data_IF_377147228077
#
_entry.id   IF_377147228077
#
_cell.length_a   1.000
_cell.length_b   1.000
_cell.length_c   1.000
_cell.angle_alpha   90.00
_cell.angle_beta   90.00
_cell.angle_gamma   90.00
#
_symmetry.space_group_name_H-M   'P 1'
#
loop_
_entity.id
_entity.type
_entity.pdbx_description
1 polymer ?
#
# COMPACT_ATOMS: atom_id res chain seq x y z
N UNK A 1 -10.24 58.73 49.59
CA UNK A 1 -10.26 58.87 50.99
C UNK A 1 -10.05 57.25 51.81
N UNK A 2 -8.45 57.19 52.57
CA UNK A 2 -8.16 56.57 53.97
C UNK A 2 -8.76 55.02 53.96
N UNK A 3 -7.34 54.35 53.57
CA UNK A 3 -7.30 53.28 54.38
C UNK A 3 -7.63 53.11 55.76
N UNK A 4 -7.06 52.51 56.87
CA UNK A 4 -5.82 51.23 57.04
C UNK A 4 -6.81 49.84 57.03
N UNK A 5 -5.16 49.14 57.58
CA UNK A 5 -4.50 48.23 57.99
C UNK A 5 -5.19 47.06 59.19
N UNK A 6 -4.04 45.80 58.63
CA UNK A 6 -4.06 44.50 59.75
C UNK A 6 -4.06 44.68 61.14
N UNK A 7 -4.32 43.83 61.85
CA UNK A 7 -3.02 42.50 62.62
C UNK A 7 -3.43 41.39 62.75
N UNK A 8 -2.24 40.21 62.46
CA UNK A 8 -2.56 38.93 63.16
C UNK A 8 -2.30 38.88 64.47
N UNK A 9 -2.39 37.96 65.40
CA UNK A 9 -1.59 36.84 65.37
C UNK A 9 -1.79 35.32 66.22
N UNK A 10 -1.12 34.04 65.59
CA UNK A 10 -0.48 33.35 66.71
C UNK A 10 -2.00 32.34 67.17
N UNK A 11 -1.64 30.88 67.30
CA UNK A 11 -0.43 30.17 67.66
C UNK A 11 -1.24 28.56 67.08
N UNK A 12 -0.30 27.55 66.50
CA UNK A 12 -0.05 25.94 67.25
C UNK A 12 -1.33 25.32 67.37
N UNK A 13 -1.08 24.10 66.64
CA UNK A 13 -0.85 22.53 67.27
C UNK A 13 -1.03 21.55 66.25
N UNK A 14 -0.08 21.05 65.75
CA UNK A 14 0.15 19.85 64.94
C UNK A 14 -0.03 18.93 65.34
N UNK A 15 -1.28 17.09 64.93
CA UNK A 15 -0.70 16.47 65.11
C UNK A 15 -0.52 15.59 64.02
N UNK A 16 0.49 14.62 64.02
CA UNK A 16 1.21 13.30 62.94
C UNK A 16 -0.09 12.64 62.87
N UNK A 17 -0.17 12.43 61.32
CA UNK A 17 -0.94 11.08 60.93
C UNK A 17 0.00 10.68 59.91
N UNK A 18 0.47 9.25 60.04
CA UNK A 18 1.10 8.53 59.18
C UNK A 18 0.17 8.13 58.16
N UNK A 19 0.02 8.55 56.97
CA UNK A 19 0.16 8.23 55.69
C UNK A 19 1.04 7.28 55.05
N UNK A 20 0.51 6.05 55.28
CA UNK A 20 1.27 5.16 54.40
C UNK A 20 1.23 4.79 53.17
N UNK A 21 2.19 5.31 52.67
CA UNK A 21 2.81 5.61 51.25
C UNK A 21 3.16 4.04 50.80
N UNK A 22 1.40 3.24 50.18
CA UNK A 22 1.61 2.42 49.05
C UNK A 22 2.38 2.69 47.96
N UNK A 23 3.83 2.54 48.20
CA UNK A 23 4.37 2.35 46.48
C UNK A 23 3.85 1.33 45.73
N UNK A 24 2.74 1.65 44.85
CA UNK A 24 2.96 0.52 43.83
C UNK A 24 3.78 0.82 42.99
N UNK A 25 4.99 -0.42 43.18
CA UNK A 25 5.26 -0.82 42.08
C UNK A 25 4.73 -0.83 40.46
N UNK A 26 5.07 0.09 39.67
CA UNK A 26 4.60 -0.01 38.39
C UNK A 26 5.67 -0.36 38.10
N UNK A 27 5.80 -1.86 37.53
CA UNK A 27 7.03 -2.17 36.33
C UNK A 27 6.48 -1.40 35.02
N UNK A 28 8.05 -0.43 34.68
CA UNK A 28 7.99 -0.17 33.61
C UNK A 28 7.53 -0.93 32.78
N UNK A 29 6.47 -0.23 31.77
CA UNK A 29 5.80 -1.26 30.68
C UNK A 29 6.99 -0.07 29.54
N UNK A 30 8.29 -1.76 29.40
CA UNK A 30 8.76 -1.53 28.13
C UNK A 30 8.12 -0.60 27.36
N UNK A 31 8.66 0.58 27.16
CA UNK A 31 8.68 1.27 26.06
C UNK A 31 9.29 0.34 24.78
N UNK A 32 8.57 -0.47 24.35
CA UNK A 32 9.00 -0.92 22.83
C UNK A 32 9.55 -0.08 21.74
N UNK A 33 10.24 0.43 21.70
CA UNK A 33 11.04 1.25 20.58
C UNK A 33 10.25 1.23 18.80
N UNK A 34 9.60 2.08 18.38
CA UNK A 34 8.65 1.42 17.74
C UNK A 34 9.67 1.42 16.15
N UNK A 35 9.09 0.67 15.61
CA UNK A 35 10.03 0.07 14.44
C UNK A 35 10.24 -1.40 14.41
N UNK A 36 10.75 -2.13 12.95
CA UNK A 36 11.13 -3.42 13.28
C UNK A 36 12.65 -3.73 13.92
N UNK A 37 12.73 -4.80 14.44
CA UNK A 37 14.07 -5.53 14.77
C UNK A 37 14.23 -6.97 14.23
N UNK A 38 15.20 -6.95 14.32
CA UNK A 38 15.83 -8.27 14.16
C UNK A 38 16.34 -8.89 15.29
N UNK A 39 15.26 -10.03 15.07
CA UNK A 39 15.23 -10.59 16.68
C UNK A 39 15.12 -12.51 15.82
N UNK A 40 16.11 -12.88 15.19
CA UNK A 40 16.52 -14.02 14.89
C UNK A 40 17.01 -15.39 15.61
N UNK A 41 16.93 -14.72 16.98
CA UNK A 41 17.13 -15.70 17.75
C UNK A 41 16.11 -17.07 17.50
N UNK A 42 16.62 -18.08 17.36
CA UNK A 42 16.64 -19.53 17.22
C UNK A 42 15.23 -19.96 17.67
N UNK A 43 14.26 -19.50 17.23
CA UNK A 43 12.83 -19.64 18.01
C UNK A 43 12.59 -20.90 17.16
N UNK A 44 11.97 -21.87 17.12
CA UNK A 44 11.30 -23.09 16.33
C UNK A 44 9.83 -21.95 15.97
N UNK A 45 10.09 -21.83 14.84
CA UNK A 45 9.17 -21.57 14.20
C UNK A 45 7.84 -22.82 14.06
N UNK A 46 8.41 -23.99 13.69
CA UNK A 46 7.77 -24.85 13.46
C UNK A 46 6.06 -25.36 13.93
N UNK A 47 5.39 -24.56 15.10
CA UNK A 47 4.43 -24.59 15.55
C UNK A 47 3.81 -22.96 15.49
N UNK A 48 4.55 -22.22 14.69
CA UNK A 48 3.76 -20.61 14.95
C UNK A 48 2.39 -20.73 14.57
N UNK A 49 1.63 -20.04 14.50
CA UNK A 49 0.46 -20.54 13.88
C UNK A 49 -0.14 -19.26 12.42
N UNK A 50 1.22 -18.60 11.90
CA UNK A 50 1.48 -17.61 11.15
C UNK A 50 1.92 -18.36 10.36
N UNK A 51 3.65 -18.07 10.60
CA UNK A 51 5.03 -18.87 9.92
C UNK A 51 4.48 -20.68 9.14
N UNK A 52 4.25 -21.30 10.11
CA UNK A 52 3.50 -23.04 9.90
C UNK A 52 3.12 -23.54 8.61
N UNK A 53 1.93 -22.64 8.98
CA UNK A 53 1.03 -22.90 7.97
C UNK A 53 1.28 -22.54 6.12
N UNK A 54 2.20 -21.04 6.50
CA UNK A 54 2.46 -20.28 5.33
C UNK A 54 3.62 -21.01 4.86
N UNK A 55 4.62 -21.82 5.13
CA UNK A 55 5.79 -22.52 5.57
C UNK A 55 5.41 -23.54 4.44
N UNK A 56 4.55 -24.39 5.04
CA UNK A 56 4.44 -25.91 4.30
C UNK A 56 3.25 -25.69 3.47
N UNK A 57 2.94 -24.24 2.86
CA UNK A 57 1.89 -24.02 1.69
C UNK A 57 2.99 -23.72 0.81
N UNK A 58 3.83 -23.00 1.02
CA UNK A 58 4.99 -22.78 -0.04
C UNK A 58 5.54 -23.66 -0.51
N UNK A 59 6.12 -24.80 0.24
CA UNK A 59 6.50 -25.92 0.12
C UNK A 59 6.04 -26.66 -0.80
N UNK A 60 5.12 -26.99 -0.54
CA UNK A 60 3.73 -27.86 -1.13
C UNK A 60 3.81 -27.42 -2.62
N UNK A 61 3.31 -25.48 -3.35
CA UNK A 61 3.05 -25.00 -4.00
C UNK A 61 4.43 -24.96 -5.17
N UNK A 62 5.93 -25.24 -4.41
CA UNK A 62 7.31 -25.38 -4.93
C UNK A 62 7.01 -26.84 -5.50
N UNK A 63 7.06 -27.60 -4.56
CA UNK A 63 6.63 -29.32 -4.72
C UNK A 63 5.87 -29.45 -6.17
N UNK A 64 4.63 -28.79 -6.40
CA UNK A 64 4.10 -28.64 -7.43
C UNK A 64 4.38 -27.93 -8.61
N UNK A 65 5.27 -27.72 -8.86
CA UNK A 65 6.06 -26.85 -9.62
C UNK A 65 5.01 -25.39 -9.70
N UNK A 66 4.24 -25.17 -8.45
CA UNK A 66 3.02 -24.23 -9.37
C UNK A 66 3.79 -22.20 -9.28
N UNK A 67 4.71 -22.28 -8.53
CA UNK A 67 5.44 -21.11 -8.19
C UNK A 67 7.03 -21.22 -8.21
N UNK A 68 7.65 -20.30 -8.78
CA UNK A 68 9.49 -20.60 -9.42
C UNK A 68 9.92 -20.70 -7.76
N UNK A 69 9.62 -20.04 -6.42
CA UNK A 69 10.29 -19.49 -5.38
C UNK A 69 9.60 -18.29 -4.55
N UNK A 70 9.73 -17.87 -3.43
CA UNK A 70 8.84 -16.97 -2.90
C UNK A 70 9.85 -16.54 -1.28
N UNK A 71 9.44 -15.42 -0.88
CA UNK A 71 10.24 -14.74 0.08
C UNK A 71 8.96 -14.53 1.35
N UNK A 72 8.99 -15.65 2.59
CA UNK A 72 8.12 -14.98 3.58
C UNK A 72 8.50 -14.36 4.59
N UNK A 73 7.81 -13.00 5.09
CA UNK A 73 8.31 -12.59 5.84
C UNK A 73 7.17 -12.49 7.20
N UNK A 74 7.43 -12.91 8.61
CA UNK A 74 6.94 -12.73 9.89
C UNK A 74 7.24 -11.64 10.87
N UNK A 75 6.29 -10.71 11.11
CA UNK A 75 7.24 -9.91 12.41
C UNK A 75 5.58 -9.87 13.21
N UNK A 76 6.10 -9.69 14.98
CA UNK A 76 5.44 -10.36 15.40
C UNK A 76 5.93 -8.68 16.63
N UNK A 77 4.63 -7.44 17.07
CA UNK A 77 5.06 -6.19 18.06
C UNK A 77 6.78 -5.97 17.82
N UNK A 78 6.92 -5.45 16.59
CA UNK A 78 8.15 -4.66 16.04
C UNK A 78 9.45 -5.94 16.16
N UNK A 79 9.17 -7.22 16.76
CA UNK A 79 9.78 -7.95 16.15
C UNK A 79 9.79 -8.79 14.85
N UNK A 80 11.24 -9.12 14.19
CA UNK A 80 10.76 -10.02 12.83
C UNK A 80 11.29 -11.65 13.11
N UNK A 81 10.12 -12.17 13.60
CA UNK A 81 10.50 -13.53 13.75
C UNK A 81 11.11 -14.28 12.78
N UNK A 82 10.76 -14.29 11.95
CA UNK A 82 10.82 -14.86 10.28
C UNK A 82 11.40 -14.33 9.18
N UNK A 83 12.05 -14.22 8.21
CA UNK A 83 12.33 -14.24 7.18
C UNK A 83 13.32 -14.85 6.16
N UNK A 84 12.88 -15.88 5.26
CA UNK A 84 13.12 -16.89 4.07
C UNK A 84 13.11 -17.06 2.89
N UNK A 85 13.84 -16.85 2.21
CA UNK A 85 13.86 -17.40 0.80
C UNK A 85 13.23 -19.15 0.56
N UNK A 86 12.30 -19.07 -0.41
CA UNK A 86 12.77 -20.49 -0.86
C UNK A 86 12.42 -20.76 -2.47
N UNK A 87 12.83 -21.88 -2.84
CA UNK A 87 13.28 -21.92 -4.32
C UNK A 87 14.17 -21.40 -4.94
N UNK A 88 13.86 -20.66 -6.47
CA UNK A 88 14.65 -20.02 -6.89
C UNK A 88 14.03 -18.91 -7.56
N UNK A 89 15.11 -17.57 -7.77
CA UNK A 89 14.37 -16.64 -8.54
C UNK A 89 14.39 -16.71 -10.19
N UNK A 90 14.87 -17.48 -10.90
CA UNK A 90 14.94 -17.99 -12.28
C UNK A 90 14.74 -19.22 -12.16
N UNK A 91 13.50 -19.81 -12.80
CA UNK A 91 13.43 -21.28 -13.31
C UNK A 91 13.88 -21.73 -14.39
N UNK A 92 14.53 -20.55 -15.34
CA UNK A 92 15.20 -21.24 -16.43
C UNK A 92 16.65 -21.28 -16.18
N UNK A 93 17.23 -20.74 -15.10
CA UNK A 93 18.94 -20.98 -15.02
C UNK A 93 18.68 -21.94 -13.56
N UNK A 94 17.95 -21.99 -12.57
CA UNK A 94 17.96 -22.34 -11.32
C UNK A 94 18.62 -21.26 -10.67
N UNK A 95 18.63 -20.12 -10.57
CA UNK A 95 19.16 -19.57 -9.50
C UNK A 95 18.88 -19.48 -8.52
N UNK A 96 19.08 -19.51 -7.21
CA UNK A 96 18.37 -19.13 -6.08
C UNK A 96 17.64 -18.25 -5.56
N UNK A 97 16.47 -18.47 -4.95
CA UNK A 97 15.99 -16.69 -4.39
C UNK A 97 16.98 -16.30 -3.24
N UNK A 98 17.02 -14.97 -3.61
CA UNK A 98 17.35 -14.29 -2.12
C UNK A 98 16.35 -13.74 -1.17
N UNK A 99 16.54 -13.61 0.11
CA UNK A 99 15.41 -13.16 0.57
C UNK A 99 15.22 -11.83 0.67
N UNK A 100 16.29 -10.65 -0.02
CA UNK A 100 16.71 -10.07 0.33
C UNK A 100 16.59 -8.84 -1.37
N UNK A 101 15.93 -10.13 -2.04
CA UNK A 101 15.53 -9.58 -3.51
C UNK A 101 14.92 -8.93 -3.89
N UNK A 102 14.87 -8.22 -4.63
CA UNK A 102 13.45 -7.07 -5.03
C UNK A 102 12.68 -7.37 -5.78
N UNK A 103 11.35 -7.24 -5.39
CA UNK A 103 10.23 -7.62 -6.01
C UNK A 103 9.74 -6.52 -6.27
N UNK A 104 8.70 -6.26 -8.05
CA UNK A 104 7.42 -5.72 -8.31
C UNK A 104 6.17 -5.76 -7.20
N UNK A 105 5.83 -5.00 -6.62
CA UNK A 105 5.10 -5.09 -5.66
C UNK A 105 3.85 -4.65 -6.27
N UNK A 106 3.81 -4.20 -7.61
CA UNK A 106 2.15 -3.67 -8.29
C UNK A 106 1.34 -2.94 -7.18
N UNK A 107 0.16 -3.80 -7.16
CA UNK A 107 -0.83 -2.66 -6.21
C UNK A 107 -0.77 -2.57 -4.98
N UNK A 108 0.48 -2.95 -4.43
CA UNK A 108 0.92 -2.98 -3.13
C UNK A 108 1.53 -1.72 -3.12
N UNK A 109 2.07 -0.41 -4.15
CA UNK A 109 2.30 0.92 -4.55
C UNK A 109 1.31 1.49 -3.46
N UNK A 110 0.19 1.59 -4.03
CA UNK A 110 -0.98 2.29 -3.55
C UNK A 110 -1.36 2.63 -2.24
N UNK A 111 -0.84 1.81 -1.11
CA UNK A 111 -0.52 2.08 0.75
C UNK A 111 0.67 3.21 0.19
N UNK A 112 1.34 2.89 -0.13
CA UNK A 112 2.61 3.76 0.12
C UNK A 112 2.34 5.43 -0.84
N UNK A 113 1.64 5.24 -1.95
CA UNK A 113 0.77 6.46 -2.51
C UNK A 113 -0.18 7.18 -1.53
N UNK A 114 -0.82 6.60 -0.86
CA UNK A 114 -1.99 7.10 0.05
C UNK A 114 -0.83 7.64 1.43
N UNK A 115 -0.63 6.90 1.50
CA UNK A 115 0.24 7.48 2.50
C UNK A 115 0.99 8.94 2.58
N UNK A 116 1.38 8.62 1.55
CA UNK A 116 2.34 10.33 1.16
C UNK A 116 1.33 11.39 0.66
N UNK A 117 0.06 10.81 0.21
CA UNK A 117 -1.37 11.79 0.33
C UNK A 117 -1.52 12.13 1.93
N UNK A 118 -1.51 11.29 2.54
CA UNK A 118 -1.63 11.46 4.10
C UNK A 118 -1.11 12.58 4.99
N UNK A 119 0.54 12.19 4.47
CA UNK A 119 1.80 13.37 5.01
C UNK A 119 1.09 14.97 4.68
N UNK A 120 0.60 15.28 3.58
CA UNK A 120 0.58 16.15 2.63
C UNK A 120 -0.91 16.99 2.83
N UNK A 121 -1.90 15.93 3.54
CA UNK A 121 -3.14 16.25 4.12
C UNK A 121 -2.82 16.37 5.61
N UNK A 122 -2.22 15.97 6.16
CA UNK A 122 -1.78 16.23 7.62
C UNK A 122 -0.79 17.27 8.01
N UNK A 123 -0.68 17.72 6.86
CA UNK A 123 0.55 19.25 6.45
C UNK A 123 -1.09 20.56 6.04
N UNK A 124 -1.81 20.15 5.76
CA UNK A 124 -2.79 21.43 5.26
C UNK A 124 -2.43 21.70 3.82
N UNK A 125 -1.58 20.69 3.07
CA UNK A 125 -1.44 20.54 1.94
C UNK A 125 -2.21 20.37 0.78
N UNK A 126 -3.32 19.89 1.50
CA UNK A 126 -4.22 18.88 0.05
C UNK A 126 -5.34 18.54 1.34
N UNK A 127 -6.62 18.56 1.28
CA UNK A 127 -8.01 17.96 1.71
C UNK A 127 -8.66 16.86 0.80
N UNK A 128 -9.11 16.14 1.84
CA UNK A 128 -9.41 14.78 0.73
C UNK A 128 -10.67 14.73 0.19
N UNK A 129 -11.21 15.70 0.78
CA UNK A 129 -13.09 16.45 -0.10
C UNK A 129 -12.22 17.49 -1.22
N UNK A 130 -10.97 18.04 -1.27
CA UNK A 130 -11.14 18.86 -2.55
C UNK A 130 -10.96 18.36 -3.91
N UNK A 131 -11.55 19.23 -4.52
CA UNK A 131 -12.16 18.38 -5.90
C UNK A 131 -10.39 18.22 -6.55
N UNK A 132 -10.69 17.21 -7.58
CA UNK A 132 -9.01 16.97 -8.22
C UNK A 132 -8.73 17.85 -9.20
N UNK A 133 -9.70 18.76 -9.69
CA UNK A 133 -9.35 20.21 -10.55
C UNK A 133 -9.36 21.10 -10.27
N UNK A 134 -8.93 21.25 -9.02
CA UNK A 134 -7.76 22.18 -7.80
C UNK A 134 -6.60 21.87 -8.21
N UNK A 135 -6.48 20.96 -8.44
CA UNK A 135 -4.83 20.40 -8.90
C UNK A 135 -4.69 20.15 -10.08
N UNK A 136 -5.62 19.44 -10.73
CA UNK A 136 -5.83 19.07 -12.26
C UNK A 136 -6.69 19.74 -13.16
N UNK A 137 -6.57 20.78 -13.90
CA UNK A 137 -7.94 21.39 -14.00
C UNK A 137 -8.10 21.00 -15.39
N UNK A 138 -7.83 20.39 -16.02
CA UNK A 138 -8.33 18.86 -17.22
C UNK A 138 -9.07 17.52 -16.90
N UNK A 139 -9.69 18.01 -15.06
CA UNK A 139 -10.59 17.24 -14.28
C UNK A 139 -11.76 18.17 -13.90
N UNK A 140 -11.90 19.15 -14.79
CA UNK A 140 -12.83 20.11 -13.73
C UNK A 140 -14.26 19.91 -15.06
N UNK A 141 -14.45 19.51 -16.29
CA UNK A 141 -15.27 18.80 -16.79
C UNK A 141 -15.38 17.48 -17.78
N UNK A 142 -14.70 16.84 -16.91
CA UNK A 142 -14.88 15.07 -16.88
C UNK A 142 -16.11 14.77 -16.79
N UNK A 143 -16.63 14.18 -17.60
CA UNK A 143 -17.83 13.55 -17.77
C UNK A 143 -18.14 12.16 -17.72
N UNK A 144 -19.28 11.32 -17.28
CA UNK A 144 -20.23 10.32 -17.36
C UNK A 144 -20.13 9.30 -18.23
N UNK A 145 -18.94 8.30 -18.53
CA UNK A 145 -19.47 7.60 -20.33
C UNK A 145 -20.93 6.80 -19.81
N UNK A 146 -21.88 7.54 -20.68
CA UNK A 146 -23.38 7.09 -21.07
C UNK A 146 -23.06 5.99 -22.15
N UNK A 147 -22.61 6.04 -23.43
CA UNK A 147 -22.79 5.23 -24.55
C UNK A 147 -21.31 5.28 -24.93
N UNK A 148 -20.66 4.31 -25.40
CA UNK A 148 -19.72 3.93 -26.59
C UNK A 148 -20.19 3.34 -27.44
N UNK A 149 -19.46 4.33 -28.39
CA UNK A 149 -20.73 3.36 -30.35
C UNK A 149 -19.47 2.43 -30.83
N UNK A 150 -19.54 1.85 -31.76
CA UNK A 150 -19.04 0.46 -32.56
C UNK A 150 -17.45 1.50 -32.88
N UNK A 151 -17.63 2.82 -33.09
CA UNK A 151 -16.47 3.91 -33.99
C UNK A 151 -15.57 4.17 -32.63
N UNK A 152 -15.83 3.74 -31.45
CA UNK A 152 -15.58 4.35 -30.09
C UNK A 152 -15.77 5.68 -29.97
N UNK A 153 -17.24 6.42 -30.69
CA UNK A 153 -17.54 7.64 -30.58
C UNK A 153 -18.18 7.69 -28.72
N UNK A 154 -17.91 8.41 -27.91
CA UNK A 154 -18.34 8.35 -26.94
C UNK A 154 -19.43 9.51 -27.01
N UNK A 155 -20.24 8.94 -25.85
CA UNK A 155 -21.40 10.69 -25.35
C UNK A 155 -21.72 10.76 -23.29
N UNK A 156 -21.01 11.31 -22.96
CA UNK A 156 -20.86 11.73 -21.92
C UNK A 156 -22.20 12.62 -21.41
N UNK A 157 -22.41 12.31 -19.87
CA UNK A 157 -23.38 13.18 -18.80
C UNK A 157 -22.29 14.41 -17.89
N UNK A 158 -22.67 15.05 -16.98
CA UNK A 158 -22.31 15.60 -16.06
C UNK A 158 -22.50 14.74 -15.04
N UNK A 159 -21.05 14.46 -14.09
CA UNK A 159 -21.33 14.26 -12.76
C UNK A 159 -22.66 15.32 -12.09
N UNK A 160 -23.01 14.08 -11.06
CA UNK A 160 -24.11 14.75 -9.94
C UNK A 160 -22.59 15.38 -8.96
N UNK A 161 -21.35 15.03 -8.50
CA UNK A 161 -20.62 15.69 -7.60
C UNK A 161 -19.20 15.78 -8.44
N UNK A 162 -18.68 16.66 -7.53
CA UNK A 162 -16.86 16.80 -8.11
C UNK A 162 -15.97 15.24 -7.67
N UNK A 163 -15.55 14.93 -8.46
CA UNK A 163 -13.97 14.00 -8.31
C UNK A 163 -13.24 14.75 -7.14
N UNK A 164 -13.26 13.78 -5.96
CA UNK A 164 -12.34 14.32 -5.10
C UNK A 164 -11.04 13.37 -4.98
N UNK A 165 -10.10 14.33 -3.67
CA UNK A 165 -8.76 12.98 -3.60
C UNK A 165 -9.64 11.87 -2.45
N UNK A 166 -10.01 12.09 -1.99
CA UNK A 166 -11.18 10.68 -1.30
C UNK A 166 -11.73 9.59 -2.37
N UNK A 167 -12.28 10.28 -3.59
CA UNK A 167 -12.80 8.79 -4.64
C UNK A 167 -11.78 8.27 -5.38
N UNK A 168 -10.45 8.98 -5.05
CA UNK A 168 -9.36 8.61 -6.11
C UNK A 168 -8.78 7.28 -4.88
N UNK A 169 -8.70 7.66 -3.70
CA UNK A 169 -7.70 6.81 -2.51
C UNK A 169 -8.91 5.51 -2.24
N UNK A 170 -10.30 5.78 -2.44
CA UNK A 170 -11.25 4.71 -2.04
C UNK A 170 -11.82 3.68 -3.09
N UNK A 171 -10.96 3.90 -4.12
CA UNK A 171 -11.47 3.44 -5.66
C UNK A 171 -12.63 3.49 -5.82
N UNK A 172 -13.75 4.67 -5.75
CA UNK A 172 -14.66 5.41 -5.98
C UNK A 172 -14.86 6.54 -7.41
N UNK A 173 -13.89 6.85 -7.75
CA UNK A 173 -13.97 7.33 -8.53
C UNK A 173 -14.41 7.56 -9.87
N UNK A 174 -14.52 6.10 -10.26
CA UNK A 174 -15.22 5.76 -11.52
C UNK A 174 -13.99 5.54 -12.82
N UNK A 175 -12.76 5.79 -12.44
CA UNK A 175 -11.71 5.64 -13.33
C UNK A 175 -11.27 4.17 -13.06
N UNK A 176 -11.92 3.75 -14.08
CA UNK A 176 -11.41 2.07 -13.83
C UNK A 176 -10.26 1.69 -14.69
N UNK A 177 -9.32 0.65 -14.36
CA UNK A 177 -8.90 -0.05 -14.82
C UNK A 177 -9.52 -0.40 -16.59
N UNK A 178 -8.85 -0.55 -17.40
CA UNK A 178 -9.47 -1.26 -18.71
C UNK A 178 -9.26 -2.69 -19.08
N UNK A 179 -7.53 -3.34 -18.81
CA UNK A 179 -7.19 -4.47 -19.13
C UNK A 179 -7.86 -5.34 -18.32
N UNK A 180 -7.88 -5.28 -16.91
CA UNK A 180 -8.27 -6.25 -16.14
C UNK A 180 -10.05 -5.47 -15.35
N UNK A 181 -10.43 -4.52 -15.68
CA UNK A 181 -11.51 -3.73 -15.31
C UNK A 181 -12.65 -3.90 -16.44
N UNK A 182 -13.00 -2.94 -17.50
CA UNK A 182 -14.00 -2.51 -18.12
C UNK A 182 -12.96 -1.97 -19.39
N UNK A 183 -13.98 -3.27 -20.28
CA UNK A 183 -14.08 -3.57 -21.92
C UNK A 183 -14.09 -2.26 -22.44
N UNK A 184 -15.01 -1.09 -22.49
CA UNK A 184 -15.41 0.09 -22.70
C UNK A 184 -14.18 1.33 -22.95
N UNK A 185 -13.92 1.08 -21.19
CA UNK A 185 -12.36 2.23 -21.12
C UNK A 185 -10.94 1.16 -22.16
N UNK A 186 -11.07 0.23 -22.05
CA UNK A 186 -9.78 -0.34 -22.90
C UNK A 186 -9.94 0.06 -24.16
N UNK A 187 -10.88 0.29 -25.00
CA UNK A 187 -11.34 0.56 -26.19
C UNK A 187 -10.75 2.17 -26.14
N UNK A 188 -11.40 2.80 -24.86
CA UNK A 188 -11.18 4.19 -24.50
C UNK A 188 -9.79 4.85 -24.58
N UNK A 189 -9.27 4.26 -23.89
CA UNK A 189 -7.67 4.18 -23.70
C UNK A 189 -6.96 4.11 -24.46
N UNK A 190 -6.96 2.62 -25.32
CA UNK A 190 -6.31 2.49 -26.71
C UNK A 190 -6.57 3.69 -27.71
N UNK A 191 -7.40 4.32 -27.53
CA UNK A 191 -7.73 5.52 -28.58
C UNK A 191 -7.35 6.72 -28.45
N UNK A 192 -6.97 7.03 -27.08
CA UNK A 192 -6.48 8.28 -26.46
C UNK A 192 -5.11 7.97 -26.33
N UNK A 193 -4.52 7.08 -26.31
CA UNK A 193 -2.94 6.24 -25.74
C UNK A 193 -2.61 6.46 -24.49
N UNK A 194 -3.70 6.12 -23.38
CA UNK A 194 -4.04 6.11 -22.31
C UNK A 194 -2.90 5.20 -21.92
N UNK A 195 -1.87 4.95 -21.06
CA UNK A 195 -1.04 4.02 -20.35
C UNK A 195 -1.87 3.23 -19.33
N UNK A 196 -2.46 2.62 -18.97
CA UNK A 196 -3.08 1.76 -18.12
C UNK A 196 -2.56 0.58 -17.20
N UNK A 197 -1.13 0.47 -17.21
CA UNK A 197 -0.52 0.13 -16.18
C UNK A 197 0.86 0.37 -16.21
N UNK A 198 1.74 -0.61 -17.04
CA UNK A 198 3.17 -0.13 -17.65
C UNK A 198 3.17 -0.18 -18.10
N UNK A 199 3.32 1.48 -18.92
CA UNK A 199 3.70 1.98 -20.50
C UNK A 199 5.24 1.03 -21.20
N UNK A 200 5.06 1.29 -22.37
CA UNK A 200 6.32 0.81 -23.36
C UNK A 200 6.46 1.72 -23.66
N UNK A 201 6.06 2.87 -23.48
CA UNK A 201 6.65 4.34 -24.01
C UNK A 201 7.11 5.05 -23.29
N UNK A 202 7.87 6.33 -23.21
CA UNK A 202 8.36 7.39 -23.00
C UNK A 202 7.67 8.29 -22.40
N UNK A 203 6.63 8.35 -21.52
CA UNK A 203 5.26 9.33 -21.18
C UNK A 203 5.57 10.01 -19.68
N UNK A 204 5.14 11.00 -19.56
CA UNK A 204 5.25 11.58 -18.22
C UNK A 204 4.23 11.25 -17.25
N UNK A 205 4.33 11.01 -16.24
CA UNK A 205 2.68 10.64 -15.13
C UNK A 205 2.00 11.77 -15.62
N UNK A 206 2.21 13.00 -16.02
CA UNK A 206 1.26 14.54 -16.60
C UNK A 206 0.77 14.12 -17.67
N UNK A 207 1.32 14.02 -18.39
CA UNK A 207 0.93 13.59 -19.68
C UNK A 207 -0.12 12.42 -20.06
N UNK A 208 -0.08 10.99 -18.94
CA UNK A 208 -0.68 10.21 -19.49
C UNK A 208 -1.94 10.75 -18.08
N UNK A 209 -2.07 11.48 -17.46
CA UNK A 209 -3.00 11.75 -16.54
C UNK A 209 -4.09 12.43 -17.44
N UNK A 210 -3.92 13.71 -18.06
CA UNK A 210 -3.99 14.45 -19.15
C UNK A 210 -4.84 13.64 -20.40
N UNK A 211 -3.92 12.55 -20.68
CA UNK A 211 -4.98 12.24 -21.60
C UNK A 211 -5.78 10.76 -21.12
N UNK A 212 -6.30 10.49 -19.94
CA UNK A 212 -6.72 9.83 -18.74
C UNK A 212 -8.23 10.81 -18.88
N UNK A 213 -7.73 12.06 -18.57
CA UNK A 213 -8.75 12.97 -18.42
C UNK A 213 -9.66 13.06 -19.13
N UNK A 214 -9.63 12.90 -20.89
CA UNK A 214 -10.48 13.04 -21.94
C UNK A 214 -11.27 11.54 -21.82
N UNK A 215 -11.34 10.67 -21.75
CA UNK A 215 -12.21 9.08 -21.71
C UNK A 215 -13.01 9.26 -20.75
N UNK A 216 -13.49 10.25 -20.03
CA UNK A 216 -14.58 10.29 -19.18
C UNK A 216 -14.30 9.50 -17.94
N UNK A 217 -15.13 8.99 -16.91
CA UNK A 217 -15.68 8.36 -15.87
C UNK A 217 -16.78 7.00 -16.11
N UNK A 218 -16.65 6.02 -15.22
CA UNK A 218 -17.64 4.97 -15.39
C UNK A 218 -19.10 5.10 -14.87
N UNK A 219 -18.95 5.82 -13.72
CA UNK A 219 -20.21 6.29 -13.08
C UNK A 219 -19.66 7.43 -12.18
N UNK A 220 -21.17 7.78 -11.67
CA UNK A 220 -20.76 9.03 -10.68
C UNK A 220 -20.19 8.81 -9.62
N UNK A 221 -18.91 9.17 -9.48
CA UNK A 221 -17.78 9.56 -7.93
C UNK A 221 -18.61 9.22 -6.81
N UNK A 222 -18.29 8.64 -5.88
CA UNK A 222 -18.78 8.24 -4.70
C UNK A 222 -19.70 6.95 -5.28
N UNK A 223 -19.99 6.74 -5.59
CA UNK A 223 -21.78 6.36 -5.94
C UNK A 223 -21.42 4.34 -6.52
N UNK A 224 -19.86 4.27 -6.48
CA UNK A 224 -19.71 2.77 -7.00
C UNK A 224 -18.34 2.21 -6.44
N UNK A 225 -18.01 1.26 -6.38
CA UNK A 225 -16.61 1.01 -6.14
C UNK A 225 -16.18 0.44 -7.57
N UNK A 226 -15.24 0.75 -8.29
CA UNK A 226 -14.33 0.36 -9.16
C UNK A 226 -12.53 0.40 -8.87
N UNK A 227 -12.15 -0.24 -8.76
CA UNK A 227 -11.12 -0.81 -9.23
C UNK A 227 -10.26 0.07 -10.38
N UNK A 228 -9.00 0.78 -10.50
CA UNK A 228 -8.40 1.16 -11.40
C UNK A 228 -7.66 2.58 -10.86
N UNK A 229 -7.30 3.60 -11.96
CA UNK A 229 -6.28 4.35 -11.87
C UNK A 229 -6.64 5.37 -10.86
N UNK A 230 -6.81 5.20 -10.15
CA UNK A 230 -7.42 6.38 -9.39
C UNK A 230 -5.72 7.18 -8.62
N UNK A 231 -5.17 5.89 -8.07
CA UNK A 231 -3.61 6.34 -7.96
C UNK A 231 -2.90 6.81 -8.47
N UNK A 232 -2.92 6.68 -9.85
CA UNK A 232 -1.97 7.21 -10.65
C UNK A 232 -2.67 8.86 -10.97
N UNK A 233 -3.68 9.11 -10.56
CA UNK A 233 -4.07 10.26 -11.02
C UNK A 233 -3.59 11.08 -9.38
N UNK A 234 -3.96 10.69 -8.49
CA UNK A 234 -3.23 10.79 -7.01
C UNK A 234 -2.10 11.36 -7.54
N UNK A 235 -0.71 10.67 -7.62
CA UNK A 235 0.61 11.28 -7.96
C UNK A 235 0.65 12.12 -9.29
N UNK A 236 -0.25 12.08 -9.50
CA UNK A 236 -0.18 13.55 -10.10
C UNK A 236 -0.77 15.26 -9.46
N UNK A 237 -1.93 14.62 -8.41
CA UNK A 237 -1.72 15.78 -7.49
C UNK A 237 -1.15 15.87 -6.58
N UNK A 238 -0.34 15.12 -5.90
CA UNK A 238 0.87 15.37 -5.13
C UNK A 238 1.82 15.97 -5.59
N UNK A 239 2.17 15.64 -6.80
CA UNK A 239 3.33 16.13 -7.89
C UNK A 239 3.08 17.92 -7.64
N UNK A 240 1.76 18.62 -7.64
CA UNK A 240 1.10 19.95 -7.91
C UNK A 240 1.27 20.66 -6.19
N UNK A 241 0.70 19.33 -5.66
CA UNK A 241 0.03 19.67 -4.28
C UNK A 241 1.87 19.81 -3.11
N UNK A 242 2.84 19.20 -3.54
CA UNK A 242 4.42 19.20 -3.18
C UNK A 242 5.22 20.23 -4.09
N UNK A 243 5.20 20.38 -4.78
CA UNK A 243 5.41 21.62 -5.75
C UNK A 243 7.36 20.81 -6.19
N UNK A 244 7.19 19.35 -6.69
CA UNK A 244 8.60 18.17 -6.63
C UNK A 244 8.21 17.43 -7.54
N UNK A 245 9.01 16.53 -8.25
CA UNK A 245 8.76 15.53 -8.74
C UNK A 245 8.16 13.77 -7.89
N UNK A 246 7.30 13.53 -8.12
CA UNK A 246 6.79 12.48 -6.95
C UNK A 246 7.83 11.61 -6.29
N UNK A 247 8.85 10.84 -7.19
CA UNK A 247 9.46 10.31 -6.91
C UNK A 247 10.65 10.79 -5.92
N UNK A 248 10.73 11.72 -5.79
CA UNK A 248 11.32 12.86 -4.86
C UNK A 248 11.12 13.42 -3.35
N UNK A 249 9.53 13.49 -3.82
CA UNK A 249 9.11 13.27 -2.22
C UNK A 249 8.89 12.16 -2.00
N UNK A 250 8.07 11.36 -2.36
CA UNK A 250 8.41 10.11 -1.89
C UNK A 250 9.70 9.43 -0.88
N UNK A 251 10.50 9.90 -1.56
CA UNK A 251 12.14 9.27 -1.15
C UNK A 251 12.20 10.08 0.14
N UNK A 252 12.26 11.21 0.11
CA UNK A 252 12.39 12.31 1.14
C UNK A 252 11.35 12.26 2.40
N UNK A 253 9.94 11.95 2.03
CA UNK A 253 9.01 12.19 2.79
C UNK A 253 8.73 10.97 3.91
N UNK A 254 8.96 9.99 3.05
CA UNK A 254 8.68 8.59 3.78
C UNK A 254 9.17 7.37 3.24
N UNK A 255 9.75 7.06 2.19
CA UNK A 255 11.06 6.15 1.96
C UNK A 255 12.23 6.19 3.01
N UNK A 256 13.15 7.36 2.67
CA UNK A 256 14.38 7.47 3.82
C UNK A 256 14.60 7.58 5.53
N UNK A 257 13.25 8.44 5.95
CA UNK A 257 12.71 8.45 7.48
C UNK A 257 12.48 6.82 7.60
N UNK A 258 11.79 6.00 6.67
CA UNK A 258 11.37 4.66 7.05
C UNK A 258 12.62 3.62 6.55
N UNK A 259 13.59 3.89 6.56
CA UNK A 259 15.02 3.06 5.86
C UNK A 259 14.24 2.15 4.77
N UNK A 260 13.57 2.55 3.72
CA UNK A 260 13.06 1.55 2.80
C UNK A 260 13.90 1.92 1.66
N UNK A 261 15.43 1.64 1.68
CA UNK A 261 16.45 2.00 0.60
C UNK A 261 16.52 0.83 -0.44
N UNK A 262 15.64 0.63 -0.30
CA UNK A 262 15.39 -1.00 -1.54
C UNK A 262 14.23 -0.58 -2.39
N UNK A 263 13.43 0.42 -2.09
CA UNK A 263 11.81 0.77 -2.76
C UNK A 263 12.04 2.08 -3.85
N UNK A 264 11.30 1.45 -5.34
CA UNK A 264 12.23 2.22 -6.15
C UNK A 264 10.99 2.08 -7.05
N UNK A 265 10.80 3.63 -8.20
CA UNK A 265 9.93 3.27 -8.91
C UNK A 265 11.06 2.94 -10.26
N UNK A 266 12.52 3.26 -10.25
CA UNK A 266 13.41 2.81 -11.03
C UNK A 266 14.69 2.31 -10.17
N UNK A 267 14.89 1.16 -10.61
CA UNK A 267 15.70 0.35 -9.82
C UNK A 267 17.14 0.96 -10.16
N UNK A 268 17.95 1.06 -9.00
CA UNK A 268 19.65 1.96 -9.04
C UNK A 268 19.76 0.67 -9.89
N UNK A 269 21.25 0.93 -10.84
CA UNK A 269 22.23 0.01 -11.47
C UNK A 269 22.74 -0.91 -10.85
N UNK A 270 22.96 -0.29 -9.56
CA UNK A 270 24.08 -1.75 -8.15
C UNK A 270 22.95 -2.25 -7.72
N UNK A 271 21.58 -1.98 -7.89
CA UNK A 271 20.56 -3.03 -6.91
C UNK A 271 19.89 -4.13 -8.24
N UNK A 272 20.22 -3.55 -9.54
CA UNK A 272 18.82 -4.44 -10.65
C UNK A 272 19.46 -6.23 -10.96
N UNK A 273 20.38 -6.85 -10.16
CA UNK A 273 20.64 -7.93 -10.31
C UNK A 273 20.06 -8.38 -9.26
N UNK A 274 19.64 -7.95 -7.88
CA UNK A 274 18.55 -8.15 -6.67
C UNK A 274 17.23 -8.46 -7.63
N UNK A 275 16.58 -8.34 -8.73
CA UNK A 275 15.56 -7.41 -9.27
C UNK A 275 14.64 -9.25 -10.25
N UNK A 276 14.05 -9.46 -9.17
CA UNK A 276 13.46 -11.11 -9.65
C UNK A 276 12.53 -11.08 -11.06
N UNK A 277 12.74 -11.83 -12.12
CA UNK A 277 11.76 -12.04 -12.98
C UNK A 277 10.77 -12.04 -12.82
N UNK A 278 9.41 -11.70 -13.63
CA UNK A 278 8.31 -12.12 -13.56
C UNK A 278 7.93 -13.31 -14.55
N UNK A 279 6.87 -14.08 -13.89
CA UNK A 279 7.63 -15.58 -14.49
C UNK A 279 5.99 -15.82 -15.47
N UNK A 280 5.24 -16.38 -16.52
CA UNK A 280 3.96 -17.42 -16.56
C UNK A 280 4.66 -19.08 -17.01
N UNK A 281 3.51 -19.45 -17.36
CA UNK A 281 4.17 -20.58 -17.97
C UNK A 281 3.36 -20.75 -19.36
N UNK A 282 3.59 -21.32 -20.59
CA UNK A 282 3.14 -21.52 -21.52
C UNK A 282 2.30 -22.45 -21.53
N UNK A 283 1.79 -23.03 -22.68
CA UNK A 283 0.94 -23.29 -22.62
C UNK A 283 0.92 -25.70 -22.85
N UNK A 284 2.48 -25.90 -22.50
CA UNK A 284 3.00 -27.00 -22.21
C UNK A 284 3.52 -27.10 -20.38
N UNK A 285 3.13 -26.23 -19.89
CA UNK A 285 3.05 -25.98 -18.37
C UNK A 285 4.67 -25.63 -18.02
N UNK A 286 5.38 -25.31 -18.96
CA UNK A 286 6.86 -24.67 -18.72
C UNK A 286 7.01 -23.41 -18.29
N UNK A 287 8.04 -22.89 -17.54
CA UNK A 287 8.32 -21.63 -17.20
C UNK A 287 8.93 -20.87 -18.56
N UNK A 288 8.24 -19.49 -18.38
CA UNK A 288 9.10 -18.78 -19.21
C UNK A 288 9.26 -17.38 -18.75
N UNK A 289 9.48 -16.22 -19.36
CA UNK A 289 9.57 -14.48 -18.76
C UNK A 289 8.33 -14.05 -19.59
N UNK A 290 7.50 -13.83 -18.28
CA UNK A 290 6.11 -12.90 -18.90
C UNK A 290 6.09 -11.98 -19.62
N UNK A 291 5.85 -11.91 -20.80
CA UNK A 291 5.35 -10.89 -21.88
C UNK A 291 4.13 -10.83 -21.82
N UNK A 292 4.21 -9.46 -22.03
CA UNK A 292 2.26 -8.89 -22.32
C UNK A 292 2.46 -7.45 -23.70
N UNK A 293 0.80 -7.64 -24.34
CA UNK A 293 0.82 -6.44 -25.36
C UNK A 293 1.10 -5.54 -24.85
N UNK A 294 0.72 -4.91 -23.72
CA UNK A 294 -0.10 -3.67 -23.49
C UNK A 294 1.17 -3.02 -22.53
N UNK A 295 2.03 -4.03 -21.87
CA UNK A 295 3.13 -3.32 -20.65
C UNK A 295 4.06 -3.79 -20.77
N UNK A 296 5.20 -3.88 -20.46
CA UNK A 296 6.33 -4.23 -20.14
C UNK A 296 6.88 -4.50 -18.81
N UNK A 297 7.66 -5.97 -18.37
CA UNK A 297 8.12 -5.94 -16.59
C UNK A 297 9.61 -5.17 -16.57
N UNK A 298 9.94 -4.69 -17.69
CA UNK A 298 11.22 -4.02 -18.00
C UNK A 298 11.27 -2.44 -17.72
N UNK A 299 9.99 -2.11 -17.01
CA UNK A 299 9.89 -0.54 -16.49
C UNK A 299 11.00 -0.19 -15.28
N UNK A 300 11.02 -1.34 -14.35
CA UNK A 300 11.94 -0.93 -13.44
C UNK A 300 13.61 -0.32 -13.50
N UNK A 301 13.80 -0.93 -14.26
CA UNK A 301 15.34 -0.86 -15.25
C UNK A 301 15.74 0.26 -15.63
N UNK A 302 14.67 1.06 -16.37
CA UNK A 302 14.92 2.00 -17.14
C UNK A 302 14.86 3.26 -16.74
N UNK A 303 15.98 3.92 -16.80
CA UNK A 303 16.60 5.39 -16.03
C UNK A 303 15.85 6.37 -16.90
N UNK A 304 15.65 6.06 -18.31
CA UNK A 304 14.38 6.87 -19.17
C UNK A 304 13.29 7.30 -18.48
N UNK A 305 12.72 6.59 -17.18
CA UNK A 305 11.18 6.51 -17.53
C UNK A 305 10.75 7.16 -16.50
N UNK A 306 10.17 8.29 -17.00
CA UNK A 306 9.45 9.94 -15.92
C UNK A 306 8.31 9.10 -15.64
N UNK A 307 7.55 8.02 -15.75
CA UNK A 307 6.47 7.80 -15.37
C UNK A 307 6.04 7.20 -13.76
N UNK A 308 5.90 7.68 -13.08
CA UNK A 308 5.75 7.18 -11.91
C UNK A 308 3.90 6.61 -11.85
N UNK A 309 3.89 5.33 -12.22
CA UNK A 309 2.66 4.77 -11.81
C UNK A 309 2.20 4.73 -10.52
N UNK A 310 1.06 5.47 -9.84
CA UNK A 310 0.52 5.62 -8.83
C UNK A 310 -0.24 4.51 -7.83
N UNK A 311 -0.58 3.30 -9.16
CA UNK A 311 -1.25 2.13 -8.99
C UNK A 311 -0.24 1.07 -8.78
N UNK A 312 0.93 1.18 -9.25
CA UNK A 312 1.64 -0.21 -9.44
C UNK A 312 3.24 -0.63 -10.01
N UNK A 313 3.60 1.19 -9.88
CA UNK A 313 5.21 1.09 -10.39
C UNK A 313 6.19 0.80 -9.29
N UNK A 314 6.24 0.86 -8.35
CA UNK A 314 7.19 0.40 -7.28
C UNK A 314 7.91 -1.34 -7.44
N UNK A 315 8.69 -1.15 -7.06
CA UNK A 315 9.61 -2.60 -6.04
C UNK A 315 9.82 -2.11 -4.81
N UNK A 316 10.05 -3.20 -4.51
CA UNK A 316 10.74 -3.16 -2.93
C UNK A 316 10.94 -4.47 -2.62
N UNK A 317 11.45 -4.67 -1.35
CA UNK A 317 11.89 -5.90 -0.66
C UNK A 317 10.87 -6.30 0.06
N UNK A 318 10.63 -7.44 0.43
CA UNK A 318 9.75 -7.86 1.94
C UNK A 318 10.41 -7.11 3.41
N UNK A 319 11.52 -6.94 3.57
CA UNK A 319 11.86 -6.35 4.80
C UNK A 319 11.29 -4.36 4.72
N UNK A 320 11.52 -4.07 3.66
CA UNK A 320 11.19 -2.45 2.83
C UNK A 320 10.34 -2.26 3.38
N UNK A 321 8.98 -3.19 2.75
CA UNK A 321 7.81 -3.46 2.69
C UNK A 321 7.06 -3.75 4.67
N UNK A 322 7.89 -4.49 5.07
CA UNK A 322 7.52 -4.62 6.77
C UNK A 322 7.86 -3.38 7.31
N UNK A 323 8.51 -2.73 7.31
CA UNK A 323 9.19 -1.69 7.86
C UNK A 323 7.80 -0.81 7.19
N UNK A 324 7.29 0.02 6.59
CA UNK A 324 6.01 0.29 6.18
C UNK A 324 4.92 -0.15 7.04
N UNK A 325 4.74 -1.45 6.90
CA UNK A 325 3.46 -2.25 7.75
C UNK A 325 3.80 -1.45 9.18
N UNK A 326 5.03 -2.06 9.24
CA UNK A 326 4.97 -1.49 11.21
C UNK A 326 4.55 -0.39 11.60
N UNK A 327 5.20 0.79 10.51
CA UNK A 327 5.20 2.37 10.69
C UNK A 327 3.16 2.21 10.98
N UNK A 328 2.78 1.59 10.13
CA UNK A 328 0.73 1.66 10.45
C UNK A 328 0.29 0.84 11.53
N UNK A 329 1.18 -0.35 11.90
CA UNK A 329 0.45 -0.64 13.40
C UNK A 329 1.53 0.07 14.34
N UNK A 330 2.04 0.62 14.16
CA UNK A 330 2.53 1.81 15.13
C UNK A 330 2.16 2.96 15.19
N UNK A 331 0.78 3.05 14.83
CA UNK A 331 -0.13 4.38 14.53
C UNK A 331 0.64 5.34 13.70
N UNK A 332 1.76 5.60 12.97
CA UNK A 332 2.54 6.54 12.31
C UNK A 332 4.16 6.69 13.09
N UNK A 333 4.20 6.18 14.55
CA UNK A 333 5.28 6.27 15.48
C UNK A 333 6.59 5.65 13.79
N UNK A 334 7.72 5.91 14.20
CA UNK A 334 9.00 5.17 13.63
C UNK A 334 10.26 5.00 15.06
N UNK A 335 11.40 4.50 14.41
CA UNK A 335 12.75 4.80 15.26
C UNK A 335 12.91 6.46 15.70
N UNK A 336 13.05 6.70 16.58
CA UNK A 336 13.79 8.08 17.08
C UNK A 336 12.61 9.45 17.03
N UNK A 337 11.40 8.89 16.61
CA UNK A 337 10.00 9.82 16.39
C UNK A 337 8.65 9.52 15.90
N UNK A 338 7.76 10.28 14.79
CA UNK A 338 7.35 9.86 14.39
C UNK A 338 6.72 10.76 13.47
N UNK A 339 6.13 9.75 12.21
CA UNK A 339 6.41 10.38 10.70
C UNK A 339 4.62 10.83 10.31
N UNK A 340 3.80 10.36 11.25
CA UNK A 340 2.22 10.70 11.46
C UNK A 340 1.57 10.84 12.79
N UNK A 341 0.11 11.55 13.05
CA UNK A 341 -0.38 11.26 14.02
C UNK A 341 -0.69 10.30 13.73
N UNK A 342 -1.49 9.05 15.34
CA UNK A 342 -2.12 8.43 15.31
C UNK A 342 -3.29 8.07 15.00
N UNK A 343 -4.13 9.78 14.97
CA UNK A 343 -4.80 9.63 14.57
C UNK A 343 -5.71 10.05 12.66
N UNK A 344 -4.26 10.27 12.23
CA UNK A 344 -4.22 9.97 10.37
C UNK A 344 -3.77 8.59 10.27
N UNK A 345 -3.76 7.48 10.90
CA UNK A 345 -3.93 6.18 10.52
C UNK A 345 -4.95 5.77 10.80
N UNK A 346 -5.57 5.85 11.76
CA UNK A 346 -7.08 6.01 12.27
C UNK A 346 -8.21 6.38 11.19
N UNK A 347 -7.75 7.55 10.73
CA UNK A 347 -8.11 8.25 9.03
C UNK A 347 -7.97 7.11 7.96
N UNK A 348 -6.89 7.21 8.12
CA UNK A 348 -6.31 5.67 6.22
C UNK A 348 -7.01 4.23 6.77
N UNK A 349 -7.18 3.79 7.84
CA UNK A 349 -8.05 2.54 8.19
C UNK A 349 -9.74 2.50 7.83
N UNK A 350 -10.28 3.83 8.32
CA UNK A 350 -11.59 3.84 8.40
C UNK A 350 -12.30 3.71 7.21
N UNK A 351 -13.84 3.10 7.56
CA UNK A 351 -14.74 3.22 6.19
C UNK A 351 -14.76 4.12 5.84
N UNK A 352 -14.22 4.56 4.35
CA UNK A 352 -14.96 5.34 3.25
C UNK A 352 -15.61 5.19 2.48
N UNK A 353 -16.23 4.34 2.13
CA UNK A 353 -17.10 3.73 1.36
C UNK A 353 -18.19 2.78 1.35
N UNK A 354 -19.01 3.51 2.41
CA UNK A 354 -19.84 2.61 3.48
C UNK A 354 -20.77 2.05 2.16
N UNK A 355 -21.33 0.50 2.68
CA UNK A 355 -22.48 -0.35 2.00
C UNK A 355 -22.03 -0.14 0.75
N UNK A 356 -20.65 -0.14 -0.18
CA UNK A 356 -20.52 -0.16 -1.63
C UNK A 356 -19.99 -1.67 -1.67
N UNK A 357 -19.30 -2.02 -0.49
CA UNK A 357 -18.46 -3.60 -0.73
C UNK A 357 -19.38 -4.14 0.62
N UNK A 358 -19.38 -5.36 -0.22
CA UNK A 358 -19.90 -6.72 0.96
C UNK A 358 -18.38 -8.03 0.69
N UNK A 359 -18.51 -8.54 1.50
CA UNK A 359 -17.82 -9.98 1.77
C UNK A 359 -17.06 -9.59 2.91
N UNK A 360 -16.98 -8.80 4.22
CA UNK A 360 -16.90 -8.86 5.69
C UNK A 360 -15.55 -7.89 5.44
N UNK A 361 -14.89 -7.01 4.32
CA UNK A 361 -14.44 -6.21 4.74
C UNK A 361 -14.71 -4.66 4.13
N UNK A 362 -13.81 -3.82 4.40
CA UNK A 362 -14.19 -2.32 4.05
C UNK A 362 -13.02 -1.00 3.06
N UNK A 363 -13.36 -0.38 2.69
CA UNK A 363 -12.22 0.38 1.55
C UNK A 363 -11.65 1.64 2.76
N UNK A 364 -10.63 1.03 3.55
CA UNK A 364 -9.64 2.03 3.24
C UNK A 364 -9.12 3.43 2.92
N UNK A 365 -8.77 4.24 3.05
CA UNK A 365 -7.81 4.91 1.99
C UNK A 365 -6.82 4.15 1.67
N UNK A 366 -7.12 3.16 0.29
CA UNK A 366 -6.31 2.11 -0.80
C UNK A 366 -6.23 0.77 0.16
N UNK A 367 -6.49 0.93 1.56
CA UNK A 367 -6.56 -0.36 2.44
C UNK A 367 -7.49 -1.15 2.60
N UNK A 368 -7.43 -2.44 2.27
CA UNK A 368 -8.92 -3.62 2.33
C UNK A 368 -8.26 -3.78 3.96
N UNK A 369 -9.82 -3.01 4.46
CA UNK A 369 -9.68 -3.81 6.54
C UNK A 369 -10.57 -4.38 6.66
N UNK A 370 -10.68 -5.20 7.63
CA UNK A 370 -11.59 -6.48 8.02
C UNK A 370 -12.66 -5.83 8.65
N UNK A 371 -13.56 -5.87 8.73
CA UNK A 371 -14.86 -5.95 9.52
C UNK A 371 -15.05 -6.63 10.52
N UNK A 372 -15.34 -6.02 12.03
CA UNK A 372 -15.58 -7.01 13.13
C UNK A 372 -16.33 -8.28 12.74
N UNK A 373 -16.43 -9.42 13.97
CA UNK A 373 -16.09 -9.08 15.03
C UNK A 373 -14.44 -9.91 15.48
N UNK A 374 -14.01 -10.53 14.30
CA UNK A 374 -12.82 -11.44 14.27
C UNK A 374 -11.74 -11.10 13.69
N UNK A 375 -11.66 -9.72 13.15
CA UNK A 375 -10.43 -9.39 12.13
C UNK A 375 -10.65 -7.99 12.59
N UNK A 376 -10.93 -7.56 13.67
CA UNK A 376 -10.87 -5.76 13.99
C UNK A 376 -9.62 -5.17 13.52
N UNK A 377 -9.63 -4.17 12.27
CA UNK A 377 -8.81 -3.63 11.66
C UNK A 377 -7.99 -4.33 11.26
N UNK A 378 -7.72 -5.31 10.95
CA UNK A 378 -6.90 -6.28 10.15
C UNK A 378 -6.41 -5.50 8.93
N UNK A 379 -5.72 -5.09 8.05
CA UNK A 379 -5.40 -4.39 6.93
C UNK A 379 -4.03 -5.08 5.98
N UNK A 380 -5.20 -5.38 4.96
CA UNK A 380 -3.97 -6.40 3.63
C UNK A 380 -4.09 -5.67 2.22
N UNK A 381 -3.51 -6.45 1.42
CA UNK A 381 -3.68 -6.09 0.04
C UNK A 381 -2.85 -7.20 -0.79
N UNK A 382 -2.89 -6.83 -1.93
CA UNK A 382 -1.82 -8.05 -2.77
C UNK A 382 -1.43 -7.36 -3.90
N UNK A 383 -0.85 -7.91 -4.74
CA UNK A 383 0.19 -7.19 -5.72
C UNK A 383 -0.50 -7.97 -7.28
N UNK A 384 -0.28 -7.46 -8.63
CA UNK A 384 -0.82 -8.18 -9.88
C UNK A 384 0.16 -9.35 -10.48
N UNK A 385 1.81 -9.05 -9.93
CA UNK A 385 2.28 -10.37 -10.06
C UNK A 385 2.53 -11.56 -8.41
N UNK A 386 1.57 -11.48 -7.66
CA UNK A 386 0.84 -12.44 -7.04
C UNK A 386 1.86 -12.06 -5.62
N UNK A 387 2.41 -10.96 -4.75
CA UNK A 387 2.63 -10.77 -3.87
C UNK A 387 1.45 -10.24 -3.03
N UNK A 388 1.58 -10.63 -1.48
CA UNK A 388 0.12 -10.64 -0.50
C UNK A 388 1.14 -9.72 0.76
N UNK A 389 0.12 -9.10 1.64
CA UNK A 389 0.39 -8.54 2.99
C UNK A 389 -0.75 -8.73 3.50
N UNK A 390 -0.14 -8.53 5.25
CA UNK A 390 -1.66 -8.30 6.15
C UNK A 390 -1.00 -7.16 6.76
N UNK A 391 -1.42 -6.83 7.65
CA UNK A 391 -1.24 -6.51 9.58
C UNK A 391 -2.69 -6.11 10.36
N UNK A 392 -2.11 -6.82 11.87
CA UNK A 392 -3.24 -7.04 12.51
C UNK A 392 -2.68 -6.09 13.83
N UNK A 393 -3.99 -4.99 13.94
CA UNK A 393 -3.45 -3.80 14.98
C UNK A 393 -3.91 -4.46 16.29
N UNK A 394 -4.77 -5.84 16.31
CA UNK A 394 -5.02 -6.32 17.69
C UNK A 394 -4.10 -6.79 18.10
N UNK A 395 -3.40 -7.75 17.47
CA UNK A 395 -2.12 -8.96 17.90
C UNK A 395 -0.85 -8.03 17.97
N UNK A 396 -0.63 -7.03 16.92
CA UNK A 396 0.34 -6.69 16.75
C UNK A 396 1.33 -7.42 15.56
N UNK A 397 0.70 -8.37 14.52
CA UNK A 397 1.27 -9.22 13.92
C UNK A 397 1.57 -8.50 12.36
N UNK A 398 2.27 -8.70 11.45
CA UNK A 398 2.32 -8.59 10.10
C UNK A 398 2.84 -10.09 9.43
N UNK A 399 2.24 -9.97 8.55
CA UNK A 399 2.93 -11.36 6.96
C UNK A 399 2.62 -10.40 5.45
N UNK A 400 4.18 -10.45 5.29
CA UNK A 400 4.08 -10.44 3.68
C UNK A 400 5.08 -11.85 3.34
N UNK A 401 3.98 -12.75 2.23
CA UNK A 401 4.75 -12.93 0.43
C UNK A 401 5.43 -12.56 -0.37
N UNK A 402 6.33 -12.82 -0.89
CA UNK A 402 6.87 -12.29 -1.92
C UNK A 402 6.73 -13.16 -3.43
N UNK A 403 6.51 -13.31 -4.29
CA UNK A 403 6.09 -13.89 -5.54
C UNK A 403 6.51 -13.30 -7.09
N UNK A 404 7.23 -13.98 -8.15
CA UNK A 404 6.63 -13.23 -9.13
C UNK A 404 6.21 -13.93 -9.99
N UNK A 405 5.45 -14.15 -10.31
CA UNK A 405 4.20 -15.02 -11.33
C UNK A 405 2.92 -14.10 -12.06
N UNK A 406 2.54 -14.55 -12.73
CA UNK A 406 1.77 -14.07 -13.48
C UNK A 406 0.41 -15.38 -14.14
N UNK A 407 -0.71 -15.19 -13.82
CA UNK A 407 -1.57 -16.21 -14.38
C UNK A 407 -1.83 -17.52 -14.08
N UNK A 408 -1.15 -17.86 -12.52
CA UNK A 408 -1.05 -18.60 -12.34
C UNK A 408 -2.60 -19.23 -11.26
N UNK A 409 -3.41 -20.35 -11.01
CA UNK A 409 -4.18 -20.72 -10.61
C UNK A 409 -4.22 -21.29 -9.48
N UNK A 410 -3.29 -22.65 -9.20
CA UNK A 410 -3.55 -23.64 -8.41
C UNK A 410 -2.25 -23.06 -7.59
N UNK A 411 -1.92 -22.02 -6.94
CA UNK A 411 -0.53 -21.84 -6.16
C UNK A 411 -1.89 -21.64 -4.55
N UNK A 412 -1.20 -22.76 -4.15
CA UNK A 412 -1.94 -23.02 -2.34
C UNK A 412 -1.25 -21.86 -1.58
N UNK A 413 -0.07 -21.40 -1.72
CA UNK A 413 0.54 -20.46 -0.63
C UNK A 413 -0.32 -19.13 -0.82
N UNK A 414 -0.78 -18.85 -1.82
CA UNK A 414 -1.80 -17.32 -1.74
C UNK A 414 -3.33 -17.73 -1.23
N UNK A 415 -3.78 -18.73 -1.26
CA UNK A 415 -5.17 -19.33 -0.64
C UNK A 415 -4.86 -19.56 0.90
N UNK A 416 -3.83 -20.24 1.05
CA UNK A 416 -3.34 -20.36 2.97
C UNK A 416 -3.25 -18.79 3.51
N UNK A 417 -2.14 -18.12 2.29
CA UNK A 417 -2.41 -16.49 2.70
C UNK A 417 -3.94 -15.90 3.57
N UNK A 418 -4.74 -15.68 2.12
CA UNK A 418 -5.74 -15.72 2.71
C UNK A 418 -6.74 -16.39 3.91
N UNK A 419 -6.75 -17.71 3.99
CA UNK A 419 -7.11 -18.37 5.21
C UNK A 419 -6.41 -17.99 6.82
N UNK A 420 -5.14 -17.79 6.53
CA UNK A 420 -4.61 -16.81 7.66
C UNK A 420 -4.93 -15.83 8.00
N UNK A 421 -4.77 -14.75 6.86
CA UNK A 421 -5.69 -13.49 7.32
C UNK A 421 -6.93 -13.32 7.70
N UNK A 422 -8.02 -14.45 7.26
CA UNK A 422 -9.66 -14.76 7.72
C UNK A 422 -9.78 -15.10 8.89
N UNK A 423 -8.28 -15.59 9.89
CA UNK A 423 -8.80 -16.45 11.37
C UNK A 423 -8.53 -15.11 12.10
#
# INVERSE_FOLDING_TARGET
MLHPMNPFPHTAALPCLLCFLLAGCQLPHAQNEAGLTLNLSATDLSTDSIWAPLERAIEATLDSNAIPGAVLLVARNGEVIGHEAYGVSDPLTGEQMDKDALFRICSQSKAIVSMSAMLLWERGAIGLDDPVSKYLPEFAEVGILDTLLADTTAQYSRPRSSLTVRHLMTHTSGIPYGEIGDERFEKLYARYGVADLFPIDERSTRDNIALLAQTGLAHHPGEQWTYGLGLDVLVAVLEVASGQPYAEFLNTELLAPLGMDHTHFVVPENQRDALVGVFDKDSDGNWQHHTHRLYTTEYPTREDWPLCSGGAGLTSTAMDYARFLQMVLDRGAIPGGRLLKASTIDTLLADHAPGLLDGGWHQGLTFGVQNEPEGQGRFFWGGYFNTQYFGDPATGELALIMKQTYGISDDKSSSTFSEVLNR
#
